data_IF_764732341907
#
_entry.id   IF_764732341907
#
_cell.length_a   1.000
_cell.length_b   1.000
_cell.length_c   1.000
_cell.angle_alpha   90.00
_cell.angle_beta   90.00
_cell.angle_gamma   90.00
#
_symmetry.space_group_name_H-M   'P 1'
#
loop_
_entity.id
_entity.type
_entity.pdbx_description
1 polymer ?
#
# COMPACT_ATOMS: atom_id res chain seq x y z
N UNK A 1 -57.44 -14.24 10.79
CA UNK A 1 -56.77 -14.64 10.13
C UNK A 1 -55.93 -13.41 9.36
N UNK A 2 -56.65 -12.02 9.25
CA UNK A 2 -56.42 -10.90 8.25
C UNK A 2 -54.95 -10.47 8.90
N UNK A 3 -55.15 -10.25 10.40
CA UNK A 3 -53.53 -9.13 11.00
C UNK A 3 -52.60 -10.37 11.00
N UNK A 4 -52.47 -11.63 11.31
CA UNK A 4 -51.41 -12.63 10.80
C UNK A 4 -51.26 -12.58 9.48
N UNK A 5 -51.82 -12.32 8.72
CA UNK A 5 -50.88 -12.15 7.18
C UNK A 5 -49.95 -10.99 6.92
N UNK A 6 -50.67 -10.01 7.39
CA UNK A 6 -50.54 -8.33 7.62
C UNK A 6 -48.77 -8.64 8.13
N UNK A 7 -48.68 -9.15 9.63
CA UNK A 7 -47.53 -9.81 10.36
C UNK A 7 -47.04 -10.08 9.48
N UNK A 8 -47.30 -11.46 9.17
CA UNK A 8 -45.87 -12.17 8.06
C UNK A 8 -45.72 -11.26 6.70
N UNK A 9 -46.26 -10.45 6.02
CA UNK A 9 -45.43 -9.88 4.96
C UNK A 9 -44.62 -8.49 5.56
N UNK A 10 -45.25 -8.03 6.50
CA UNK A 10 -44.11 -7.14 7.42
C UNK A 10 -42.89 -7.52 7.51
N UNK A 11 -43.03 -8.91 8.23
CA UNK A 11 -41.68 -9.53 8.97
C UNK A 11 -41.11 -9.99 7.62
N UNK A 12 -41.50 -10.38 6.32
CA UNK A 12 -40.94 -11.01 5.38
C UNK A 12 -40.22 -9.95 4.56
N UNK A 13 -40.90 -8.94 4.75
CA UNK A 13 -40.31 -7.43 3.89
C UNK A 13 -39.20 -7.32 4.33
N UNK A 14 -38.75 -6.99 6.17
CA UNK A 14 -37.62 -6.82 6.95
C UNK A 14 -36.52 -7.73 6.92
N UNK A 15 -36.91 -9.59 6.78
CA UNK A 15 -36.11 -9.58 6.48
C UNK A 15 -35.62 -10.21 5.10
N UNK A 16 -36.14 -9.49 3.95
CA UNK A 16 -35.64 -9.20 2.45
C UNK A 16 -34.90 -8.01 2.69
N UNK A 17 -34.93 -6.84 2.98
CA UNK A 17 -34.49 -5.98 3.59
C UNK A 17 -33.08 -6.27 4.15
N UNK A 18 -32.84 -6.82 5.10
CA UNK A 18 -31.86 -6.91 6.32
C UNK A 18 -30.95 -7.91 5.43
N UNK A 19 -31.38 -9.20 4.47
CA UNK A 19 -30.75 -9.93 3.58
C UNK A 19 -30.30 -9.44 2.39
N UNK A 20 -30.69 -7.95 1.81
CA UNK A 20 -30.22 -7.44 0.50
C UNK A 20 -29.42 -6.46 1.05
N UNK A 21 -29.30 -5.94 2.25
CA UNK A 21 -28.49 -5.15 2.94
C UNK A 21 -27.23 -5.93 3.48
N UNK A 22 -27.12 -7.37 4.10
CA UNK A 22 -26.05 -8.06 4.32
C UNK A 22 -25.32 -8.35 2.85
N UNK A 23 -26.35 -8.63 2.04
CA UNK A 23 -25.61 -8.84 0.87
C UNK A 23 -25.16 -8.13 0.06
N UNK A 24 -25.49 -6.36 0.33
CA UNK A 24 -25.09 -5.51 -0.74
C UNK A 24 -23.57 -5.24 -0.05
N UNK A 25 -23.88 -5.43 1.80
CA UNK A 25 -22.77 -5.20 2.50
C UNK A 25 -21.33 -5.80 2.46
N UNK A 26 -21.65 -7.07 1.87
CA UNK A 26 -20.63 -8.53 2.29
C UNK A 26 -20.14 -8.09 0.47
N UNK A 27 -21.03 -7.74 -0.51
CA UNK A 27 -20.12 -7.63 -1.92
C UNK A 27 -19.79 -6.32 -2.06
N UNK A 28 -19.87 -5.26 -1.63
CA UNK A 28 -19.01 -3.81 -0.89
C UNK A 28 -17.70 -4.54 -0.72
N UNK A 29 -17.67 -5.08 0.73
CA UNK A 29 -16.59 -5.22 1.42
C UNK A 29 -15.53 -6.52 0.75
N UNK A 30 -15.95 -7.13 -0.54
CA UNK A 30 -15.78 -8.54 -1.06
C UNK A 30 -15.24 -8.32 -2.81
N UNK A 31 -15.75 -7.10 -3.58
CA UNK A 31 -15.18 -6.22 -4.55
C UNK A 31 -13.83 -6.01 -4.68
N UNK A 32 -12.85 -6.63 -4.99
CA UNK A 32 -11.50 -6.21 -5.15
C UNK A 32 -11.63 -4.41 -5.70
N UNK A 33 -11.03 -3.68 -4.43
CA UNK A 33 -10.84 -2.64 -5.14
C UNK A 33 -10.42 -2.28 -6.20
N UNK A 34 -10.76 -1.39 -6.92
CA UNK A 34 -10.80 -1.07 -8.41
C UNK A 34 -9.62 -1.35 -8.72
N UNK A 35 -9.75 -1.82 -10.23
CA UNK A 35 -7.79 -2.02 -11.05
C UNK A 35 -7.18 -0.79 -10.19
N UNK A 36 -5.56 -0.50 -9.70
CA UNK A 36 -5.36 0.17 -9.36
C UNK A 36 -5.36 1.56 -10.08
N UNK A 37 -5.53 2.82 -9.92
CA UNK A 37 -5.58 3.74 -11.28
C UNK A 37 -4.03 4.98 -11.52
N UNK A 38 -4.13 4.70 -12.82
CA UNK A 38 -3.00 5.21 -13.10
C UNK A 38 -2.53 6.77 -12.19
N UNK A 39 -3.72 7.40 -10.92
CA UNK A 39 -3.54 8.28 -10.07
C UNK A 39 -2.66 7.80 -8.95
N UNK A 40 -2.73 6.55 -8.62
CA UNK A 40 -2.06 5.78 -7.67
C UNK A 40 -0.26 5.38 -7.48
N UNK A 41 0.13 5.61 -9.37
CA UNK A 41 1.60 5.39 -9.52
C UNK A 41 1.98 7.11 -9.07
N UNK A 42 1.22 8.00 -9.95
CA UNK A 42 1.23 9.25 -9.54
C UNK A 42 1.73 10.00 -8.20
N UNK A 43 1.01 9.37 -7.13
CA UNK A 43 0.61 9.59 -6.24
C UNK A 43 2.58 9.23 -5.40
N UNK A 44 2.46 8.03 -5.63
CA UNK A 44 3.67 6.80 -5.44
C UNK A 44 5.07 8.17 -5.60
N UNK A 45 5.26 8.33 -7.24
CA UNK A 45 5.86 8.95 -7.90
C UNK A 45 6.33 10.55 -7.21
N UNK A 46 5.60 10.91 -6.93
CA UNK A 46 5.39 12.19 -6.36
C UNK A 46 6.09 12.48 -4.70
N UNK A 47 5.73 11.15 -3.75
CA UNK A 47 5.72 10.89 -2.76
C UNK A 47 7.38 10.61 -2.63
N UNK A 48 7.73 10.12 -3.70
CA UNK A 48 9.44 9.98 -3.70
C UNK A 48 10.03 10.83 -4.20
N UNK A 49 9.66 11.86 -4.71
CA UNK A 49 10.14 13.03 -5.19
C UNK A 49 10.60 12.31 -6.75
N UNK A 50 10.01 11.46 -7.27
CA UNK A 50 10.58 11.15 -8.19
C UNK A 50 9.77 11.89 -10.18
N UNK A 51 10.29 12.08 -10.65
CA UNK A 51 9.40 12.50 -12.31
C UNK A 51 8.44 11.56 -12.40
N UNK A 52 7.56 13.14 -13.05
CA UNK A 52 6.10 11.68 -13.36
C UNK A 52 6.47 11.86 -14.91
N UNK A 53 6.68 13.05 -16.13
CA UNK A 53 7.32 12.82 -17.22
C UNK A 53 7.74 12.15 -17.62
N UNK A 54 7.68 10.95 -17.34
CA UNK A 54 8.55 9.74 -17.84
C UNK A 54 7.46 8.50 -18.34
N UNK A 55 7.76 7.24 -18.82
CA UNK A 55 6.56 6.17 -18.88
C UNK A 55 6.93 5.56 -17.45
N UNK A 56 5.68 4.89 -17.02
CA UNK A 56 5.54 3.98 -15.96
C UNK A 56 4.64 3.05 -16.13
N UNK A 57 4.50 2.03 -15.61
CA UNK A 57 3.67 1.11 -15.27
C UNK A 57 3.50 0.46 -14.12
N UNK A 58 2.34 0.38 -13.58
CA UNK A 58 2.35 -0.47 -11.96
C UNK A 58 2.02 -1.81 -12.64
N UNK A 59 2.98 -2.55 -11.97
CA UNK A 59 2.90 -4.18 -12.11
C UNK A 59 2.09 -5.21 -11.43
N UNK A 60 1.84 -4.67 -10.29
CA UNK A 60 1.13 -4.92 -9.05
C UNK A 60 0.81 -3.91 -7.92
N UNK A 61 -0.25 -4.19 -7.36
CA UNK A 61 -0.96 -3.43 -5.53
C UNK A 61 -1.70 -4.45 -5.13
N UNK A 62 -1.46 -3.70 -3.95
CA UNK A 62 -1.94 -4.22 -2.89
C UNK A 62 -2.85 -3.12 -1.87
N UNK A 63 -4.15 -3.20 -1.94
CA UNK A 63 -5.06 -1.94 -0.69
C UNK A 63 -5.87 -3.01 0.35
N UNK A 64 -5.29 -2.29 1.50
CA UNK A 64 -6.41 -2.96 2.47
C UNK A 64 -7.47 -2.39 2.60
N UNK A 65 -8.73 -3.12 3.03
CA UNK A 65 -10.01 -2.53 3.26
C UNK A 65 -9.52 -1.67 4.37
N UNK A 66 -10.60 -0.20 4.42
CA UNK A 66 -10.59 0.39 5.60
C UNK A 66 -11.47 -0.06 6.43
N UNK A 67 -10.41 0.09 8.06
CA UNK A 67 -10.92 -0.83 9.09
C UNK A 67 -10.52 0.77 10.36
N UNK A 68 -11.79 0.68 11.28
CA UNK A 68 -11.86 1.72 12.48
C UNK A 68 -10.71 2.04 13.24
N UNK A 69 -9.39 0.80 13.78
CA UNK A 69 -8.62 1.02 14.13
C UNK A 69 -7.28 1.48 13.37
N UNK A 70 -7.68 1.77 12.04
CA UNK A 70 -5.96 2.51 11.19
C UNK A 70 -5.11 1.44 10.62
N UNK A 71 -5.28 0.16 11.07
CA UNK A 71 -4.20 -0.33 10.73
C UNK A 71 -4.58 -0.76 9.17
N UNK A 72 -3.45 -1.05 8.63
CA UNK A 72 -3.16 -1.48 6.76
C UNK A 72 -2.39 -1.88 6.55
N UNK A 73 -2.13 -2.08 5.16
CA UNK A 73 -1.10 -2.63 4.47
C UNK A 73 -1.55 -2.16 3.26
N UNK A 74 -0.80 -0.94 1.94
CA UNK A 74 -0.78 -1.13 1.15
C UNK A 74 0.52 -0.46 0.65
N UNK A 75 0.69 -1.60 -0.68
CA UNK A 75 1.96 -1.42 -1.33
C UNK A 75 1.63 -1.48 -3.23
N UNK A 76 2.33 -0.66 -3.79
CA UNK A 76 2.89 -0.67 -5.04
C UNK A 76 3.90 -0.96 -5.97
N UNK A 77 4.04 -1.93 -6.82
CA UNK A 77 5.27 -1.85 -7.24
C UNK A 77 4.72 -1.31 -8.90
N UNK A 78 5.74 -0.46 -8.96
CA UNK A 78 5.74 0.42 -9.93
C UNK A 78 7.05 0.46 -10.91
N UNK A 79 7.19 -0.11 -12.26
CA UNK A 79 8.22 -0.33 -13.30
C UNK A 79 8.41 1.27 -13.71
N UNK A 80 9.39 2.06 -13.77
CA UNK A 80 9.59 3.15 -14.23
C UNK A 80 11.04 3.33 -15.35
N UNK A 81 10.81 4.03 -16.42
CA UNK A 81 12.17 4.56 -17.29
C UNK A 81 13.16 5.01 -16.93
N UNK A 82 13.40 6.04 -15.85
CA UNK A 82 14.44 6.62 -14.86
C UNK A 82 13.98 7.21 -13.63
N UNK A 83 14.96 6.98 -13.01
CA UNK A 83 15.44 7.33 -11.60
C UNK A 83 15.64 8.71 -11.35
N UNK A 84 14.89 9.38 -11.06
CA UNK A 84 14.98 11.00 -11.58
C UNK A 84 14.51 12.06 -10.77
N UNK A 85 14.93 12.85 -9.98
CA UNK A 85 13.96 13.85 -8.98
C UNK A 85 13.45 14.77 -9.84
N UNK A 86 12.11 15.37 -8.93
CA UNK A 86 11.40 16.54 -9.53
C UNK A 86 12.31 17.31 -9.36
N UNK A 87 12.96 17.85 -8.01
CA UNK A 87 13.63 18.51 -7.39
C UNK A 87 15.31 17.92 -6.68
N UNK A 88 16.19 18.80 -7.17
CA UNK A 88 17.31 18.43 -6.96
C UNK A 88 17.92 18.10 -5.08
N UNK A 89 16.99 19.67 -4.76
CA UNK A 89 17.69 19.31 -3.26
C UNK A 89 16.76 18.84 -2.01
N UNK A 90 15.75 17.61 -2.39
CA UNK A 90 14.88 17.02 -1.69
C UNK A 90 15.81 15.72 -1.20
N UNK A 91 17.11 15.43 -1.50
CA UNK A 91 17.27 14.17 -1.67
C UNK A 91 17.23 13.21 -0.11
N UNK A 92 16.75 12.72 0.48
CA UNK A 92 16.64 11.70 0.94
C UNK A 92 16.76 9.95 0.84
N UNK A 93 17.37 10.13 -0.26
CA UNK A 93 17.33 8.72 -0.45
C UNK A 93 18.81 7.77 -0.52
N UNK A 94 19.15 6.44 0.73
CA UNK A 94 19.68 6.17 1.13
C UNK A 94 19.85 5.01 0.39
N UNK A 95 21.59 4.40 -0.21
CA UNK A 95 21.47 3.64 -0.45
C UNK A 95 22.37 2.36 0.45
N UNK A 96 21.98 0.97 0.25
CA UNK A 96 22.59 0.64 1.13
C UNK A 96 22.36 0.13 2.45
N UNK A 97 23.61 -0.12 3.77
CA UNK A 97 22.93 -0.07 4.70
C UNK A 97 22.37 1.28 5.76
N UNK A 98 21.66 1.29 6.37
CA UNK A 98 20.80 2.21 7.03
C UNK A 98 21.57 2.19 8.69
N UNK A 99 22.12 3.03 8.96
CA UNK A 99 22.70 3.89 10.39
C UNK A 99 21.95 3.60 11.52
N UNK A 100 20.59 4.37 11.37
CA UNK A 100 19.43 4.04 12.12
C UNK A 100 18.84 3.14 12.69
N UNK A 101 19.11 2.07 13.55
CA UNK A 101 17.85 0.74 13.68
C UNK A 101 16.83 0.99 13.66
N UNK A 102 16.05 2.08 13.91
CA UNK A 102 14.17 2.42 13.65
C UNK A 102 14.47 2.24 12.36
N UNK A 103 15.02 3.15 11.58
CA UNK A 103 15.24 3.34 10.03
C UNK A 103 15.63 1.51 9.26
N UNK A 104 16.31 1.03 9.59
CA UNK A 104 16.25 -0.39 9.14
C UNK A 104 15.78 -0.73 9.38
N UNK A 105 14.75 -1.09 10.49
CA UNK A 105 13.84 -2.12 11.06
C UNK A 105 12.05 -1.87 10.02
N UNK A 106 12.12 -0.21 9.98
CA UNK A 106 11.58 0.69 9.04
C UNK A 106 11.61 -0.09 7.69
N UNK A 107 13.05 -0.53 6.96
CA UNK A 107 13.20 -0.60 5.70
C UNK A 107 12.66 -2.42 5.85
N UNK A 108 13.52 -2.91 6.79
CA UNK A 108 13.10 -4.72 6.78
C UNK A 108 11.82 -4.88 6.62
N UNK A 109 10.62 -4.32 7.87
CA UNK A 109 9.02 -4.71 7.69
C UNK A 109 8.85 -4.20 6.63
N UNK A 110 8.77 -3.00 5.80
CA UNK A 110 8.27 -2.64 4.47
C UNK A 110 8.93 -3.56 3.43
N UNK A 111 10.10 -4.01 3.17
CA UNK A 111 10.63 -5.33 2.20
C UNK A 111 9.49 -6.57 2.65
N UNK A 112 8.91 -7.02 3.87
CA UNK A 112 9.26 -8.33 3.88
C UNK A 112 7.22 -7.94 3.75
N UNK A 113 6.74 -6.88 4.24
CA UNK A 113 5.43 -6.96 3.68
C UNK A 113 5.04 -6.37 2.85
N UNK A 114 5.52 -5.76 1.59
CA UNK A 114 5.37 -5.55 0.55
C UNK A 114 6.02 -6.31 -0.63
N UNK A 115 6.39 -7.57 0.11
CA UNK A 115 7.30 -8.54 -0.88
C UNK A 115 8.05 -7.85 -1.75
N UNK A 116 9.18 -7.55 -1.56
CA UNK A 116 10.61 -6.74 -2.57
C UNK A 116 10.76 -7.93 -2.99
N UNK A 117 10.56 -9.38 -3.33
CA UNK A 117 11.42 -10.35 -3.86
C UNK A 117 10.50 -10.30 -5.12
N UNK A 118 9.26 -10.38 -4.74
CA UNK A 118 8.70 -10.26 -5.95
C UNK A 118 8.80 -8.83 -6.60
N UNK A 119 8.61 -7.66 -6.04
CA UNK A 119 8.92 -6.66 -7.14
C UNK A 119 10.00 -6.32 -8.19
N UNK A 120 11.26 -7.03 -7.08
CA UNK A 120 12.35 -6.53 -7.51
C UNK A 120 12.98 -7.66 -8.13
N UNK A 121 12.28 -9.25 -8.56
CA UNK A 121 12.85 -9.59 -9.32
C UNK A 121 14.12 -11.04 -8.52
N UNK A 122 13.41 -10.92 -7.70
CA UNK A 122 14.60 -11.90 -6.20
C UNK A 122 15.36 -10.93 -5.42
N UNK A 123 15.80 -10.03 -5.88
CA UNK A 123 16.20 -8.74 -4.44
C UNK A 123 15.29 -9.13 -3.52
N UNK A 124 15.94 -9.36 -2.39
CA UNK A 124 15.20 -9.71 -0.64
C UNK A 124 15.91 -8.76 0.19
N UNK A 125 17.13 -8.20 -0.25
CA UNK A 125 17.83 -6.92 0.85
C UNK A 125 17.46 -6.07 0.77
N UNK A 126 16.77 -5.00 1.10
CA UNK A 126 16.46 -3.73 1.63
C UNK A 126 17.34 -2.80 1.66
N UNK A 127 18.73 -3.49 2.25
CA UNK A 127 20.14 -2.73 2.44
C UNK A 127 21.40 -3.39 1.34
N UNK A 128 20.31 -3.60 0.54
CA UNK A 128 21.66 -4.07 -0.88
C UNK A 128 22.20 -2.89 -1.65
N UNK A 129 23.08 -2.80 -1.65
CA UNK A 129 24.11 -1.53 -2.37
C UNK A 129 23.03 -0.90 -3.77
N UNK A 130 22.37 -2.27 -4.53
CA UNK A 130 21.43 -1.85 -5.77
C UNK A 130 19.90 -1.40 -5.10
N UNK A 131 19.62 -1.33 -3.61
CA UNK A 131 18.41 -0.83 -3.39
C UNK A 131 18.68 0.70 -2.67
N UNK A 132 18.14 1.13 -3.51
CA UNK A 132 17.82 2.83 -2.37
C UNK A 132 16.16 2.81 -1.67
N UNK A 133 16.64 3.24 -0.23
CA UNK A 133 15.11 3.55 0.11
C UNK A 133 15.06 5.07 0.87
N UNK A 134 14.16 5.69 0.59
CA UNK A 134 13.66 6.76 1.60
C UNK A 134 12.37 5.95 2.45
N UNK A 135 12.53 7.08 3.56
CA UNK A 135 12.10 6.61 4.42
C UNK A 135 10.92 8.15 4.23
N UNK A 136 9.66 8.31 4.77
CA UNK A 136 8.77 9.56 4.43
C UNK A 136 8.01 9.04 5.95
N UNK A 137 7.82 8.58 6.55
CA UNK A 137 7.35 8.62 7.95
C UNK A 137 7.69 7.17 8.54
N UNK A 138 7.87 7.58 10.34
CA UNK A 138 7.98 6.30 10.89
C UNK A 138 7.39 6.68 12.60
N UNK A 139 5.76 5.94 12.34
CA UNK A 139 5.16 5.54 13.88
C UNK A 139 6.11 4.32 14.51
N UNK A 140 6.40 4.93 15.18
CA UNK A 140 7.00 3.70 16.68
C UNK A 140 6.19 4.09 18.05
N UNK A 141 5.94 2.81 18.73
CA UNK A 141 5.88 2.66 20.39
C UNK A 141 6.60 1.51 20.94
N UNK A 142 7.68 2.80 21.76
CA UNK A 142 8.34 1.92 23.00
C UNK A 142 9.65 1.45 21.97
N UNK A 143 10.07 1.99 21.04
CA UNK A 143 11.11 1.98 19.94
C UNK A 143 11.19 0.42 19.36
N UNK A 144 9.94 0.29 18.89
CA UNK A 144 9.63 -0.34 18.16
C UNK A 144 8.70 0.46 16.82
N UNK A 145 8.85 -0.30 15.59
CA UNK A 145 8.34 0.53 14.08
C UNK A 145 6.87 -0.10 14.57
N UNK A 146 5.99 0.49 14.55
CA UNK A 146 4.76 0.26 14.63
C UNK A 146 3.65 0.94 12.96
N UNK A 147 4.06 1.69 12.51
CA UNK A 147 3.78 1.83 11.08
C UNK A 147 4.93 2.62 10.54
N UNK A 148 4.83 2.70 8.96
CA UNK A 148 5.77 3.59 8.43
C UNK A 148 5.40 3.75 6.97
N UNK A 149 6.13 4.50 6.01
CA UNK A 149 6.00 5.08 5.07
C UNK A 149 7.02 4.88 4.16
N UNK A 150 7.61 3.67 3.27
CA UNK A 150 8.53 3.82 2.90
C UNK A 150 8.59 3.61 1.51
N UNK A 151 9.47 3.82 0.79
CA UNK A 151 9.69 3.89 -0.65
C UNK A 151 10.94 3.31 -1.01
N UNK A 152 11.04 2.18 -1.35
CA UNK A 152 12.63 1.43 -2.32
C UNK A 152 12.30 1.64 -3.61
N UNK A 153 13.51 2.29 -4.11
CA UNK A 153 13.85 1.53 -5.41
C UNK A 153 15.24 1.05 -5.91
N UNK A 154 14.76 0.43 -6.76
CA UNK A 154 15.89 -1.08 -7.31
C UNK A 154 16.61 -0.55 -8.56
N UNK A 155 18.09 -0.28 -8.43
CA UNK A 155 18.59 -0.20 -9.53
C UNK A 155 18.66 -0.95 -10.48
N UNK A 156 18.97 -2.22 -10.47
CA UNK A 156 18.88 -3.40 -11.59
C UNK A 156 17.55 -2.80 -12.72
N UNK A 157 16.29 -3.74 -11.94
CA UNK A 157 14.95 -3.56 -12.64
C UNK A 157 14.34 -2.41 -12.40
N UNK A 158 14.68 -1.37 -12.36
CA UNK A 158 14.19 -0.13 -12.27
C UNK A 158 12.61 -0.13 -12.08
N UNK A 159 12.42 -0.36 -10.84
CA UNK A 159 11.30 -0.64 -10.34
C UNK A 159 10.96 -0.34 -8.62
N UNK A 160 10.31 0.61 -8.33
CA UNK A 160 10.03 1.69 -7.20
C UNK A 160 8.97 0.58 -6.46
N UNK A 161 9.10 0.01 -5.39
CA UNK A 161 8.31 -0.06 -4.37
C UNK A 161 7.55 0.37 -3.49
N UNK A 162 6.63 1.26 -3.10
CA UNK A 162 5.99 1.85 -1.94
C UNK A 162 5.50 1.11 -1.26
N UNK A 163 5.64 0.97 0.15
CA UNK A 163 4.74 0.30 1.18
C UNK A 163 4.40 1.23 2.49
N UNK A 164 3.56 1.34 2.49
CA UNK A 164 2.71 2.24 3.77
C UNK A 164 2.11 1.09 4.64
N UNK A 165 1.61 1.08 6.20
CA UNK A 165 1.32 0.48 7.01
C UNK A 165 1.35 0.76 8.04
N UNK A 166 0.40 0.53 8.82
CA UNK A 166 0.30 0.13 10.32
C UNK A 166 -0.64 -0.43 11.00
N UNK A 167 0.09 -0.89 12.31
CA UNK A 167 -0.48 -2.35 13.27
C UNK A 167 -1.14 -1.20 14.66
#
# INVERSE_FOLDING_TARGET
>A
MKILKVIYLIASGLSFLLVCGLTLALTYSFSPLSAPSSRDSVFVLNHGNIVTEQDYSLIYSQQSLPVFNGDHLDYYCIQIEKFEFQRPTEGEWVYGLEDNHIFSQARELAAQSGKIDKCFSGESNPESNDVAAKIWSVDTTRKHVEGAVVIMYHKITKRVLYVTFQT
#
